data_IF_206863354087
#
_entry.id   IF_206863354087
#
_cell.length_a   1.000
_cell.length_b   1.000
_cell.length_c   1.000
_cell.angle_alpha   90.00
_cell.angle_beta   90.00
_cell.angle_gamma   90.00
#
_symmetry.space_group_name_H-M   'P 1'
#
loop_
_entity.id
_entity.type
_entity.pdbx_description
1 polymer ?
#
# COMPACT_ATOMS: atom_id res chain seq x y z
N UNK A 1 -16.81 7.88 10.28
CA UNK A 1 -16.30 6.51 10.33
C UNK A 1 -15.37 6.27 9.51
N UNK A 2 -14.03 6.51 10.09
CA UNK A 2 -12.88 5.64 8.63
C UNK A 2 -12.95 4.39 9.02
N UNK A 3 -13.20 3.77 9.55
CA UNK A 3 -13.43 2.52 9.40
C UNK A 3 -14.02 1.31 8.57
N UNK A 4 -15.44 2.52 8.18
CA UNK A 4 -16.53 2.01 6.49
C UNK A 4 -15.79 2.30 5.76
N UNK A 5 -14.46 3.12 5.53
CA UNK A 5 -13.81 3.86 4.35
C UNK A 5 -12.45 2.24 4.24
N UNK A 6 -12.33 1.75 4.94
CA UNK A 6 -11.22 0.76 5.27
C UNK A 6 -11.60 -0.47 4.63
N UNK A 7 -13.17 -0.78 5.16
CA UNK A 7 -13.94 -2.09 4.80
C UNK A 7 -13.93 -2.00 3.43
N UNK A 8 -14.61 -0.60 2.81
CA UNK A 8 -14.99 -0.38 1.36
C UNK A 8 -14.11 -0.47 0.60
N UNK A 9 -12.41 -0.12 0.96
CA UNK A 9 -11.55 -0.28 0.35
C UNK A 9 -11.42 -1.43 -0.37
N UNK A 10 -11.19 -2.56 0.87
CA UNK A 10 -10.77 -3.84 0.96
C UNK A 10 -12.02 -4.59 -0.32
N UNK A 11 -13.11 -3.69 -0.19
CA UNK A 11 -14.37 -4.70 -0.89
C UNK A 11 -13.80 -3.91 -2.68
N UNK A 12 -13.26 -3.38 -2.50
CA UNK A 12 -12.64 -2.99 -4.12
C UNK A 12 -11.55 -3.01 -4.58
N UNK A 13 -10.54 -3.52 -3.70
CA UNK A 13 -9.61 -4.03 -4.58
C UNK A 13 -9.74 -5.44 -5.29
N UNK A 14 -10.77 -6.52 -4.97
CA UNK A 14 -10.75 -7.80 -5.54
C UNK A 14 -11.88 -7.78 -6.71
N UNK A 15 -12.23 -6.48 -6.96
CA UNK A 15 -13.02 -5.91 -7.96
C UNK A 15 -12.06 -4.94 -9.03
N UNK A 16 -10.93 -5.38 -9.05
CA UNK A 16 -10.19 -4.49 -10.12
C UNK A 16 -10.03 -2.92 -9.56
N UNK A 17 -10.95 -2.35 -8.69
CA UNK A 17 -11.16 -1.09 -8.48
C UNK A 17 -9.87 -0.54 -7.30
N UNK A 18 -8.67 -0.37 -8.24
CA UNK A 18 -7.63 -0.32 -7.57
C UNK A 18 -7.56 1.55 -7.09
N UNK A 19 -7.46 2.05 -8.20
CA UNK A 19 -7.28 3.75 -7.87
C UNK A 19 -8.39 3.81 -6.46
N UNK A 20 -9.71 3.36 -7.12
CA UNK A 20 -10.87 4.41 -6.06
C UNK A 20 -10.37 3.38 -4.79
N UNK A 21 -9.87 2.10 -4.65
CA UNK A 21 -9.71 1.66 -3.24
C UNK A 21 -8.42 2.48 -2.62
N UNK A 22 -7.43 2.77 -3.25
CA UNK A 22 -6.18 3.84 -2.89
C UNK A 22 -6.99 5.14 -2.40
N UNK A 23 -7.70 5.45 -2.87
CA UNK A 23 -8.19 7.18 -2.80
C UNK A 23 -9.42 6.66 -1.35
N UNK A 24 -10.08 5.67 -1.25
CA UNK A 24 -10.59 5.60 -0.16
C UNK A 24 -9.54 4.95 1.51
N UNK A 25 -9.03 3.95 0.99
CA UNK A 25 -7.61 4.04 1.75
C UNK A 25 -6.84 5.43 2.79
N UNK A 26 -6.25 5.98 1.42
CA UNK A 26 -6.06 7.13 1.93
C UNK A 26 -6.52 8.37 2.64
N UNK A 27 -7.90 8.59 2.11
CA UNK A 27 -8.84 8.96 3.04
C UNK A 27 -9.35 8.17 4.47
N UNK A 28 -9.32 7.43 4.54
CA UNK A 28 -9.15 6.81 5.87
C UNK A 28 -8.18 7.04 6.42
N UNK A 29 -7.37 7.13 6.25
CA UNK A 29 -5.83 7.41 6.67
C UNK A 29 -5.54 8.79 7.40
N UNK A 30 -6.20 9.91 6.23
CA UNK A 30 -6.49 11.24 6.87
C UNK A 30 -7.06 11.30 7.95
N UNK A 31 -8.24 10.52 8.18
CA UNK A 31 -9.06 10.87 9.30
C UNK A 31 -8.76 9.95 10.65
N UNK A 32 -7.62 9.41 10.46
CA UNK A 32 -7.26 8.41 12.00
C UNK A 32 -5.64 8.05 11.62
N UNK A 33 -4.95 8.92 11.20
CA UNK A 33 -3.09 8.60 11.04
C UNK A 33 -2.82 8.14 12.66
N UNK A 34 -3.20 7.41 13.05
CA UNK A 34 -2.63 6.75 14.68
C UNK A 34 -1.56 5.46 13.54
N UNK A 35 -0.17 5.57 13.97
CA UNK A 35 0.69 4.59 13.06
C UNK A 35 -0.46 3.24 12.61
N UNK A 36 -1.38 3.62 11.53
CA UNK A 36 -1.45 2.40 10.71
C UNK A 36 -1.31 2.24 9.72
N UNK A 37 0.26 1.84 9.51
CA UNK A 37 0.90 1.52 8.64
C UNK A 37 0.19 -0.04 7.85
N UNK A 38 -0.47 -0.52 8.33
CA UNK A 38 -1.75 -1.08 7.90
C UNK A 38 -2.39 -0.67 6.33
N UNK A 39 -3.21 0.42 6.52
CA UNK A 39 -3.50 0.55 5.86
C UNK A 39 -2.60 1.39 4.28
N UNK A 40 -1.46 1.98 4.47
CA UNK A 40 -0.20 2.59 3.58
C UNK A 40 0.03 0.76 2.74
N UNK A 41 0.25 0.05 3.75
CA UNK A 41 0.62 -1.07 3.12
C UNK A 41 -1.19 -1.53 2.14
N UNK A 42 -2.01 -1.62 2.25
CA UNK A 42 -3.03 -1.87 1.87
C UNK A 42 -2.80 -1.22 0.80
N UNK A 43 -2.49 0.17 0.37
CA UNK A 43 -2.18 1.14 -0.25
C UNK A 43 -1.47 0.71 -1.49
N UNK A 44 -0.19 0.54 -1.02
CA UNK A 44 1.28 -0.09 -1.96
C UNK A 44 0.65 -1.04 -2.63
N UNK A 45 -0.10 -2.19 -2.04
CA UNK A 45 -1.18 -3.05 -2.53
C UNK A 45 -1.89 -2.97 -3.95
N UNK A 46 -2.78 -2.09 -3.68
CA UNK A 46 -3.21 -1.33 -4.56
C UNK A 46 -2.91 -1.15 -5.93
N UNK A 47 -1.89 -0.31 -5.37
CA UNK A 47 -1.06 0.20 -6.53
C UNK A 47 -0.46 -0.86 -7.42
N UNK A 48 0.31 -1.97 -6.38
CA UNK A 48 0.95 -3.03 -7.52
C UNK A 48 -0.40 -4.05 -8.53
N UNK A 49 -1.44 -4.27 -7.88
CA UNK A 49 -2.53 -4.11 -8.98
C UNK A 49 -3.32 -3.13 -10.27
N UNK A 50 -2.78 -2.07 -9.77
CA UNK A 50 -2.72 -0.97 -10.69
C UNK A 50 -1.93 -0.87 -11.87
N UNK A 51 -0.42 -1.41 -11.46
CA UNK A 51 0.94 -1.51 -11.97
C UNK A 51 1.34 -0.05 -12.13
N UNK A 52 0.98 0.83 -11.01
CA UNK A 52 1.87 1.78 -10.34
C UNK A 52 2.97 1.60 -10.08
N UNK A 53 4.27 1.24 -10.43
CA UNK A 53 5.26 1.14 -9.29
C UNK A 53 5.82 2.42 -8.50
N UNK A 54 5.67 3.47 -9.14
CA UNK A 54 6.09 4.70 -8.47
C UNK A 54 5.35 4.69 -6.83
N UNK A 55 4.13 5.07 -7.74
CA UNK A 55 3.49 4.85 -5.70
C UNK A 55 3.13 3.26 -5.35
N UNK A 56 3.93 2.35 -5.38
CA UNK A 56 4.17 1.19 -5.03
C UNK A 56 5.20 1.51 -4.09
N UNK A 57 6.71 2.05 -4.82
CA UNK A 57 7.69 1.89 -3.86
C UNK A 57 7.32 3.17 -2.91
N UNK A 58 6.60 4.52 -3.07
CA UNK A 58 6.53 5.47 -2.22
C UNK A 58 5.77 5.50 -1.17
N UNK A 59 4.76 4.32 -1.44
CA UNK A 59 4.00 3.57 -0.12
C UNK A 59 4.92 2.76 0.75
N UNK A 60 5.68 1.95 0.27
CA UNK A 60 6.69 0.91 0.74
C UNK A 60 7.86 1.55 1.40
N UNK A 61 8.51 2.66 0.72
CA UNK A 61 8.99 3.85 1.35
C UNK A 61 8.79 4.15 2.63
N UNK A 62 7.72 4.86 3.02
CA UNK A 62 7.16 5.56 3.79
C UNK A 62 7.07 4.46 4.86
N UNK A 63 6.44 3.04 4.95
CA UNK A 63 6.48 2.43 5.68
C UNK A 63 7.65 1.77 6.56
N UNK A 64 8.72 1.60 5.54
CA UNK A 64 10.38 1.48 6.25
C UNK A 64 11.06 2.15 6.68
N UNK A 65 10.62 3.58 6.88
CA UNK A 65 11.05 5.25 7.09
C UNK A 65 10.79 5.30 8.89
N UNK A 66 9.22 5.29 8.79
CA UNK A 66 8.28 5.87 9.86
C UNK A 66 7.71 4.94 10.66
N UNK A 67 7.41 3.35 10.08
CA UNK A 67 7.05 2.47 11.11
C UNK A 67 8.26 1.73 12.00
N UNK A 68 7.48 1.51 13.46
CA UNK A 68 8.35 0.92 14.12
C UNK A 68 8.41 -0.33 14.14
N UNK A 69 7.83 -0.92 13.68
CA UNK A 69 7.19 -2.70 13.68
C UNK A 69 8.16 -3.20 12.35
N UNK A 70 9.30 -3.55 13.15
CA UNK A 70 10.28 -4.46 12.04
C UNK A 70 9.13 -6.02 10.92
N UNK A 71 8.37 -6.11 11.62
CA UNK A 71 7.54 -6.90 10.62
C UNK A 71 7.08 -6.44 9.57
N UNK A 72 6.16 -5.25 9.59
CA UNK A 72 5.28 -4.33 8.57
C UNK A 72 6.82 -3.92 7.86
N UNK A 73 8.10 -3.56 7.82
CA UNK A 73 8.99 -3.33 7.52
C UNK A 73 9.88 -4.28 6.62
N UNK A 74 9.63 -5.31 7.07
CA UNK A 74 10.16 -6.46 6.06
C UNK A 74 9.39 -6.98 4.82
N UNK A 75 8.22 -6.83 5.38
CA UNK A 75 7.19 -7.35 4.38
C UNK A 75 7.55 -6.27 3.31
N UNK A 76 7.05 -5.07 3.52
CA UNK A 76 7.54 -3.75 2.55
C UNK A 76 8.78 -3.97 1.81
N UNK A 77 9.81 -3.85 2.47
CA UNK A 77 10.79 -4.33 1.66
C UNK A 77 10.94 -5.80 1.05
N UNK A 78 10.66 -6.73 1.22
CA UNK A 78 10.68 -7.93 0.33
C UNK A 78 9.60 -7.66 -0.84
N UNK A 79 8.64 -6.70 -0.84
CA UNK A 79 7.82 -6.40 -1.82
C UNK A 79 8.77 -5.05 -2.53
N UNK A 80 9.53 -4.40 -2.37
CA UNK A 80 10.38 -3.81 -3.11
C UNK A 80 11.23 -4.28 -3.87
N UNK A 81 11.89 -5.28 -3.15
CA UNK A 81 13.09 -6.18 -4.24
C UNK A 81 12.25 -7.46 -4.73
N UNK A 82 11.40 -7.72 -4.59
CA UNK A 82 10.48 -8.39 -5.76
C UNK A 82 9.96 -7.40 -6.89
N UNK A 83 9.86 -5.98 -6.51
CA UNK A 83 9.27 -5.49 -7.99
C UNK A 83 10.85 -5.00 -8.95
N UNK A 84 11.89 -4.44 -8.01
CA UNK A 84 12.77 -3.91 -8.49
C UNK A 84 14.06 -5.65 -9.09
N UNK A 85 13.49 -7.10 -8.85
CA UNK A 85 14.19 -7.92 -9.61
C UNK A 85 13.17 -8.29 -10.97
N UNK A 86 11.94 -8.03 -10.96
CA UNK A 86 11.26 -8.19 -11.83
C UNK A 86 11.44 -7.08 -12.97
N UNK A 87 11.84 -5.88 -12.26
CA UNK A 87 12.46 -4.84 -13.95
C UNK A 87 14.08 -5.06 -13.90
N UNK A 88 14.34 -6.02 -13.44
CA UNK A 88 15.78 -6.11 -14.15
C UNK A 88 16.02 -7.52 -14.69
N UNK A 89 14.71 -8.15 -14.81
CA UNK A 89 14.83 -9.19 -15.81
C UNK A 89 14.07 -9.01 -17.52
N UNK A 90 13.97 -7.69 -17.63
CA UNK A 90 13.62 -7.21 -19.15
C UNK A 90 15.21 -6.54 -19.88
N UNK A 91 15.84 -6.60 -18.86
CA UNK A 91 17.09 -5.81 -19.72
C UNK A 91 18.05 -6.59 -20.81
#
# INVERSE_FOLDING_TARGET
NHEYLKDFASVCQPKKKYQQAYDLYKLSYNYSPYDDYSVIYRMGQCQIGAKNIDNVMQCFYHIINNCEDDSVKSKAQAHIELLNYNSEDNG
#
